data_IF_074572854313
#
_entry.id   IF_074572854313
#
_cell.length_a   1.000
_cell.length_b   1.000
_cell.length_c   1.000
_cell.angle_alpha   90.00
_cell.angle_beta   90.00
_cell.angle_gamma   90.00
#
_symmetry.space_group_name_H-M   'P 1'
#
loop_
_entity.id
_entity.type
_entity.pdbx_description
1 polymer ?
#
# COMPACT_ATOMS: atom_id res chain seq x y z
N UNK A 1 21.41 23.75 8.32
CA UNK A 1 21.37 22.86 9.23
C UNK A 1 19.70 22.61 9.13
N UNK A 2 18.99 21.31 9.16
CA UNK A 2 17.09 21.18 9.55
C UNK A 2 17.34 21.45 10.79
N UNK A 3 16.12 22.04 11.08
CA UNK A 3 15.86 22.16 12.72
C UNK A 3 15.66 21.14 13.48
N UNK A 4 16.28 20.40 14.07
CA UNK A 4 15.82 19.27 15.18
C UNK A 4 14.82 19.63 16.04
N UNK A 5 13.51 19.05 15.19
CA UNK A 5 12.47 19.51 15.39
C UNK A 5 11.74 18.54 17.01
N UNK A 6 11.58 19.57 18.25
CA UNK A 6 11.72 18.84 19.48
C UNK A 6 10.48 17.70 19.53
N UNK A 7 11.08 16.50 19.29
CA UNK A 7 10.38 15.07 18.80
C UNK A 7 9.58 14.86 20.72
N UNK A 8 8.27 14.91 19.93
CA UNK A 8 7.31 14.93 21.62
C UNK A 8 7.94 13.68 22.31
N UNK A 9 7.81 13.87 23.55
CA UNK A 9 8.38 12.74 24.35
C UNK A 9 7.60 11.50 23.86
N UNK A 10 6.56 11.28 23.81
CA UNK A 10 6.10 9.73 23.10
C UNK A 10 6.85 9.53 21.63
N UNK A 11 7.06 10.55 21.13
CA UNK A 11 7.46 10.08 19.55
C UNK A 11 9.21 9.41 19.82
N UNK A 12 9.70 9.76 20.84
CA UNK A 12 11.31 9.29 20.99
C UNK A 12 11.10 7.60 21.72
N UNK A 13 9.86 7.53 22.94
CA UNK A 13 9.57 6.52 23.48
C UNK A 13 8.89 5.28 22.54
N UNK A 14 8.38 6.26 21.10
CA UNK A 14 8.32 4.71 20.00
C UNK A 14 9.38 4.40 19.51
N UNK A 15 10.14 5.44 19.20
CA UNK A 15 11.46 5.24 17.99
C UNK A 15 12.11 4.31 19.09
N UNK A 16 12.68 4.26 20.10
CA UNK A 16 13.12 3.60 21.13
C UNK A 16 12.55 2.37 21.20
N UNK A 17 11.35 2.08 21.28
CA UNK A 17 10.76 0.79 21.28
C UNK A 17 11.02 -0.15 20.26
N UNK A 18 10.82 0.84 18.67
CA UNK A 18 11.30 -0.18 17.41
C UNK A 18 12.57 -0.25 17.49
N UNK A 19 13.58 0.55 17.94
CA UNK A 19 14.90 0.07 17.83
C UNK A 19 15.16 -1.52 18.75
N UNK A 20 14.52 -0.95 19.75
CA UNK A 20 14.59 -2.39 20.77
C UNK A 20 14.03 -3.42 20.52
N UNK A 21 13.27 -3.54 19.75
CA UNK A 21 12.46 -4.82 18.92
C UNK A 21 13.22 -5.23 18.10
N UNK A 22 13.59 -4.32 16.65
CA UNK A 22 14.45 -4.72 15.90
C UNK A 22 16.04 -5.20 16.42
N UNK A 23 16.24 -4.95 17.79
CA UNK A 23 17.41 -5.57 17.97
C UNK A 23 17.71 -6.61 18.76
N UNK A 24 16.32 -7.19 18.68
CA UNK A 24 15.88 -8.60 19.87
C UNK A 24 14.84 -9.49 19.13
N UNK A 25 14.84 -9.03 17.39
CA UNK A 25 14.23 -9.65 16.61
C UNK A 25 12.65 -10.19 17.28
N UNK A 26 12.03 -9.17 17.67
CA UNK A 26 10.96 -9.18 18.56
C UNK A 26 9.87 -8.33 17.62
N UNK A 27 9.71 -8.90 16.10
CA UNK A 27 8.79 -8.48 15.15
C UNK A 27 7.50 -8.33 15.94
N UNK A 28 6.70 -9.65 16.67
CA UNK A 28 5.56 -9.90 16.58
C UNK A 28 5.16 -8.38 17.49
N UNK A 29 5.84 -8.43 18.71
CA UNK A 29 5.76 -7.07 19.32
C UNK A 29 5.55 -5.82 19.18
N UNK A 30 6.49 -5.58 17.91
CA UNK A 30 6.47 -4.19 17.41
C UNK A 30 4.85 -4.35 16.13
N UNK A 31 4.93 -5.13 15.91
CA UNK A 31 3.77 -5.60 15.08
C UNK A 31 1.97 -4.82 16.03
N UNK A 32 1.88 -5.41 17.07
CA UNK A 32 0.91 -5.25 17.88
C UNK A 32 1.11 -3.83 18.26
N UNK A 33 2.10 -3.61 19.05
CA UNK A 33 2.41 -1.97 19.55
C UNK A 33 1.96 -1.03 18.29
N UNK A 34 2.44 -0.99 17.19
CA UNK A 34 2.14 -0.17 15.82
C UNK A 34 1.14 -0.63 15.27
N UNK A 35 -0.03 -1.43 15.46
CA UNK A 35 -1.11 -1.49 14.89
C UNK A 35 -1.95 -0.51 15.19
N UNK A 36 -1.90 0.30 16.31
CA UNK A 36 -2.95 1.28 16.52
C UNK A 36 -2.59 2.72 16.48
N UNK A 37 -0.85 3.08 16.13
CA UNK A 37 -0.54 4.37 15.68
C UNK A 37 -0.97 4.47 14.28
N UNK A 38 -1.14 5.89 13.86
CA UNK A 38 -1.77 7.18 13.01
C UNK A 38 -0.65 6.62 11.59
N UNK A 39 -1.07 6.60 10.59
CA UNK A 39 -0.41 6.38 9.29
C UNK A 39 1.10 7.36 9.06
N UNK A 40 1.26 8.85 9.97
CA UNK A 40 2.46 9.48 9.73
C UNK A 40 2.80 9.05 10.46
N UNK A 41 2.52 8.30 12.15
CA UNK A 41 3.52 7.70 13.25
C UNK A 41 4.62 6.78 12.09
N UNK A 42 3.95 6.10 11.68
CA UNK A 42 3.96 4.50 11.32
C UNK A 42 5.08 4.83 9.88
N UNK A 43 4.89 5.97 8.89
CA UNK A 43 5.57 6.62 8.15
C UNK A 43 7.29 6.83 8.64
N UNK A 44 7.13 7.66 9.43
CA UNK A 44 8.67 8.17 10.39
C UNK A 44 8.74 6.87 10.87
N UNK A 45 8.55 5.98 11.33
CA UNK A 45 9.17 5.00 12.05
C UNK A 45 9.60 3.94 11.11
N UNK A 46 9.16 3.63 10.29
CA UNK A 46 9.28 2.52 9.16
C UNK A 46 9.43 3.54 7.92
N UNK A 47 10.47 4.67 8.34
CA UNK A 47 11.08 5.40 6.77
C UNK A 47 12.30 4.71 6.21
N UNK A 48 13.16 4.52 7.45
CA UNK A 48 14.79 3.54 7.57
C UNK A 48 14.16 1.81 7.40
N UNK A 49 12.97 1.36 7.20
CA UNK A 49 13.00 -0.11 6.94
C UNK A 49 13.31 -0.32 5.49
N UNK A 50 13.83 -1.31 5.31
CA UNK A 50 13.60 -2.33 3.85
C UNK A 50 12.21 -2.84 3.84
N UNK A 51 12.03 -3.75 2.34
CA UNK A 51 10.95 -4.12 2.50
C UNK A 51 10.39 -5.05 2.82
N UNK A 52 11.65 -6.14 3.26
CA UNK A 52 11.47 -7.52 3.81
C UNK A 52 10.71 -7.44 5.16
N UNK A 53 11.39 -5.91 5.89
CA UNK A 53 11.19 -5.83 7.38
C UNK A 53 9.69 -5.75 7.64
N UNK A 54 9.80 -4.69 6.82
CA UNK A 54 7.93 -4.07 6.70
C UNK A 54 7.04 -5.21 6.37
N UNK A 55 7.09 -5.69 5.00
CA UNK A 55 6.22 -6.47 4.82
C UNK A 55 6.11 -7.39 5.94
N UNK A 56 7.01 -8.17 6.33
CA UNK A 56 7.22 -8.77 8.01
C UNK A 56 6.22 -8.23 9.18
N UNK A 57 6.41 -7.24 9.48
CA UNK A 57 5.55 -6.29 10.69
C UNK A 57 4.02 -5.93 10.55
N UNK A 58 4.22 -5.54 9.13
CA UNK A 58 3.44 -5.17 8.34
C UNK A 58 1.62 -6.27 8.58
N UNK A 59 1.78 -7.62 8.33
CA UNK A 59 0.88 -8.29 7.94
C UNK A 59 -0.30 -8.45 8.42
N UNK A 60 -0.11 -7.99 10.03
CA UNK A 60 -1.43 -7.75 11.38
C UNK A 60 -1.94 -7.26 11.20
N UNK A 61 -1.37 -5.50 10.40
CA UNK A 61 -2.45 -4.16 10.50
C UNK A 61 -3.44 -4.24 9.89
N UNK A 62 -4.32 -3.34 10.20
CA UNK A 62 -5.36 -2.76 8.97
C UNK A 62 -5.12 -2.91 7.79
N UNK A 63 -5.73 -3.20 6.60
CA UNK A 63 -5.44 -3.85 5.40
C UNK A 63 -5.53 -1.95 4.38
N UNK A 64 -6.03 -1.14 5.04
CA UNK A 64 -6.68 -0.30 4.85
C UNK A 64 -5.47 1.35 5.02
N UNK A 65 -4.71 0.35 6.24
CA UNK A 65 -3.65 1.12 6.39
C UNK A 65 -2.10 0.99 5.90
N UNK A 66 -2.06 -0.29 5.62
CA UNK A 66 -0.91 -0.98 4.80
C UNK A 66 -0.65 -0.30 3.61
N UNK A 67 -1.99 -1.01 2.78
CA UNK A 67 -1.97 0.12 1.42
C UNK A 67 -1.68 1.36 1.02
N UNK A 68 -2.12 2.40 2.07
CA UNK A 68 -1.83 4.07 2.44
C UNK A 68 -0.47 3.97 2.47
N UNK A 69 0.66 2.96 3.44
CA UNK A 69 1.67 3.15 3.73
C UNK A 69 2.67 2.88 2.20
N UNK A 70 1.73 1.82 1.48
CA UNK A 70 2.75 1.21 0.47
C UNK A 70 2.38 2.34 -0.41
N UNK A 71 1.45 3.08 -0.32
CA UNK A 71 1.14 4.18 -1.69
C UNK A 71 2.43 5.14 -1.56
N UNK A 72 2.22 5.30 0.36
CA UNK A 72 2.74 6.91 0.40
C UNK A 72 4.44 6.63 0.32
N UNK A 73 5.22 5.24 0.38
CA UNK A 73 6.48 4.72 0.16
C UNK A 73 7.03 4.72 -1.18
N UNK A 74 6.23 4.72 -2.04
CA UNK A 74 5.86 4.63 -3.93
C UNK A 74 5.96 3.16 -4.61
N UNK A 75 6.13 3.25 -5.61
CA UNK A 75 5.41 2.19 -6.56
C UNK A 75 6.60 0.59 -6.45
N UNK A 76 7.99 1.14 -6.21
CA UNK A 76 8.88 0.47 -6.39
C UNK A 76 9.12 -0.31 -4.77
N UNK A 77 8.82 0.40 -4.09
CA UNK A 77 8.86 -0.12 -2.33
C UNK A 77 7.58 -1.20 -2.05
N UNK A 78 6.09 -0.74 -2.95
CA UNK A 78 5.07 -1.60 -2.92
C UNK A 78 5.22 -2.95 -4.02
N UNK A 79 5.96 -2.81 -4.53
CA UNK A 79 6.19 -4.17 -5.16
C UNK A 79 7.47 -5.05 -4.84
N UNK A 80 8.26 -4.37 -3.80
CA UNK A 80 9.67 -5.30 -3.01
C UNK A 80 8.81 -6.05 -2.01
N UNK A 81 7.64 -5.16 -1.40
CA UNK A 81 7.04 -5.86 -0.26
C UNK A 81 5.34 -6.48 -0.58
N UNK A 82 5.31 -6.51 -1.45
CA UNK A 82 4.79 -7.18 -1.85
C UNK A 82 4.86 -8.86 -2.87
N UNK A 83 6.41 -8.93 -2.84
CA UNK A 83 7.20 -9.93 -3.64
C UNK A 83 7.43 -11.26 -2.08
N UNK A 84 7.46 -10.14 -1.07
CA UNK A 84 7.39 -11.32 0.63
C UNK A 84 6.00 -11.46 1.11
N UNK A 85 5.26 -11.06 0.38
CA UNK A 85 3.95 -11.58 0.79
C UNK A 85 3.11 -13.01 0.00
N UNK A 86 2.58 -13.25 0.85
CA UNK A 86 1.74 -14.90 0.01
C UNK A 86 0.59 -14.48 -0.53
N UNK A 87 0.66 -15.10 -2.34
CA UNK A 87 -0.26 -14.98 -2.76
C UNK A 87 -1.46 -14.45 -2.51
N UNK A 88 -1.99 -14.85 -1.48
CA UNK A 88 -3.55 -14.71 -0.87
C UNK A 88 -3.39 -14.10 0.31
N UNK A 89 -2.98 -13.69 0.55
CA UNK A 89 -2.37 -12.20 1.57
C UNK A 89 -2.86 -11.21 -0.10
N UNK A 90 -2.25 -11.21 -1.01
CA UNK A 90 -1.94 -10.19 -2.08
C UNK A 90 -3.40 -10.00 -2.47
N UNK A 91 -3.91 -11.11 -2.60
CA UNK A 91 -5.79 -10.86 -2.87
C UNK A 91 -6.44 -10.25 -2.53
N UNK A 92 -6.12 -9.71 -1.07
CA UNK A 92 -7.04 -8.99 0.22
C UNK A 92 -6.26 -7.84 0.47
N UNK A 93 -4.74 -7.22 0.13
CA UNK A 93 -3.97 -5.92 0.10
C UNK A 93 -4.63 -5.39 -0.88
N UNK A 94 -4.38 -5.81 -2.57
CA UNK A 94 -3.97 -4.79 -3.33
C UNK A 94 -5.29 -4.47 -3.81
N UNK A 95 -6.41 -4.93 -3.75
CA UNK A 95 -7.81 -4.48 -3.77
C UNK A 95 -7.94 -2.86 -2.69
N UNK A 96 -7.37 -3.12 -1.79
CA UNK A 96 -6.98 -1.67 -0.91
C UNK A 96 -6.27 -0.41 -1.46
N UNK A 97 -5.55 -0.96 -1.98
CA UNK A 97 -4.65 0.14 -3.48
C UNK A 97 -5.26 0.78 -4.57
N UNK A 98 -4.50 1.91 -4.80
CA UNK A 98 -4.58 2.37 -6.11
C UNK A 98 -4.65 1.40 -7.04
N UNK A 99 -5.55 1.84 -8.23
CA UNK A 99 -4.97 0.65 -9.28
C UNK A 99 -4.19 1.00 -9.89
N UNK A 100 -3.26 2.08 -9.68
CA UNK A 100 -1.93 2.65 -10.37
C UNK A 100 -1.35 1.52 -9.50
N UNK A 101 -0.95 1.88 -8.32
CA UNK A 101 0.14 0.76 -7.51
C UNK A 101 0.06 -0.26 -7.58
N UNK A 102 -1.87 -1.00 -7.64
CA UNK A 102 -1.80 -2.32 -8.22
C UNK A 102 -1.00 -2.58 -9.65
N UNK A 103 -0.88 -2.04 -10.16
CA UNK A 103 -0.52 -2.82 -11.58
C UNK A 103 0.51 -2.65 -11.37
N UNK A 104 1.48 -1.52 -10.97
CA UNK A 104 2.60 -1.62 -10.66
C UNK A 104 3.57 -3.01 -9.86
N UNK A 105 2.46 -3.03 -9.13
CA UNK A 105 2.80 -4.38 -8.12
C UNK A 105 2.30 -5.71 -9.79
N UNK A 106 1.71 -5.85 -9.86
CA UNK A 106 1.49 -7.19 -10.91
C UNK A 106 2.23 -7.29 -12.01
N UNK A 107 2.70 -5.74 -12.89
CA UNK A 107 4.23 -5.57 -13.26
C UNK A 107 5.53 -6.26 -13.11
N UNK A 108 5.34 -5.67 -11.85
CA UNK A 108 6.91 -6.23 -11.18
C UNK A 108 6.73 -7.84 -10.44
N UNK A 109 5.52 -8.07 -10.35
CA UNK A 109 5.75 -9.58 -9.81
C UNK A 109 5.39 -10.79 -10.85
N UNK A 110 4.83 -10.29 -12.03
CA UNK A 110 4.52 -11.19 -13.40
C UNK A 110 4.92 -10.60 -14.49
N UNK A 111 4.00 -9.60 -14.65
CA UNK A 111 3.65 -9.00 -15.98
C UNK A 111 4.92 -8.32 -17.07
N UNK A 112 6.40 -8.02 -16.53
CA UNK A 112 7.25 -7.65 -17.04
C UNK A 112 8.09 -7.97 -16.04
N UNK A 113 8.26 -9.31 -15.06
CA UNK A 113 9.49 -9.87 -14.10
C UNK A 113 9.97 -10.55 -15.11
N UNK A 114 11.27 -10.91 -15.31
CA UNK A 114 11.98 -11.87 -15.73
C UNK A 114 11.67 -12.88 -14.67
N UNK A 115 11.91 -12.79 -13.49
CA UNK A 115 12.12 -14.41 -12.78
C UNK A 115 10.55 -13.80 -11.67
N UNK A 116 9.21 -14.68 -12.27
CA UNK A 116 8.64 -14.69 -12.31
C UNK A 116 8.26 -14.82 -10.57
N UNK A 117 7.80 -14.08 -9.64
CA UNK A 117 7.26 -14.03 -8.21
C UNK A 117 6.18 -15.05 -8.37
N UNK A 118 5.16 -14.12 -9.25
CA UNK A 118 3.74 -15.56 -8.98
C UNK A 118 3.80 -16.28 -10.33
N UNK A 119 3.14 -17.40 -10.62
CA UNK A 119 2.45 -18.36 -11.17
C UNK A 119 1.39 -17.44 -12.13
N UNK A 120 0.69 -17.95 -12.99
CA UNK A 120 -0.02 -17.39 -13.90
C UNK A 120 -1.46 -17.47 -12.87
N UNK A 121 -1.96 -18.49 -12.91
CA UNK A 121 -2.17 -19.15 -11.44
C UNK A 121 -2.94 -18.23 -10.31
N UNK A 122 -1.84 -17.80 -9.66
CA UNK A 122 -2.04 -16.89 -8.74
C UNK A 122 -1.96 -15.28 -8.69
N UNK A 123 -1.58 -15.31 -10.11
CA UNK A 123 -2.03 -14.02 -10.41
C UNK A 123 -3.22 -13.79 -11.33
N UNK A 124 -4.12 -15.02 -11.52
CA UNK A 124 -5.60 -15.16 -12.07
C UNK A 124 -6.45 -14.67 -10.61
N UNK A 125 -5.78 -15.29 -9.16
CA UNK A 125 -6.56 -15.33 -8.07
C UNK A 125 -7.00 -13.91 -7.40
N UNK A 126 -5.28 -13.17 -7.94
CA UNK A 126 -5.29 -11.88 -7.35
C UNK A 126 -6.05 -10.93 -8.49
N UNK A 127 -6.03 -11.07 -9.42
CA UNK A 127 -7.02 -10.27 -10.44
C UNK A 127 -8.51 -10.62 -10.15
N UNK A 128 -8.81 -11.47 -10.02
CA UNK A 128 -10.21 -12.26 -9.13
C UNK A 128 -10.65 -11.33 -8.43
N UNK A 129 -10.01 -11.14 -7.16
CA UNK A 129 -10.53 -10.67 -6.58
C UNK A 129 -10.68 -8.88 -6.36
N UNK A 130 -10.69 -8.16 -7.62
CA UNK A 130 -11.01 -7.02 -7.73
C UNK A 130 -12.49 -7.00 -8.62
N UNK A 131 -13.07 -5.80 -8.36
CA UNK A 131 -14.58 -5.97 -9.12
C UNK A 131 -14.05 -5.82 -10.94
N UNK A 132 -14.88 -6.93 -11.25
CA UNK A 132 -15.00 -6.97 -12.79
C UNK A 132 -14.91 -5.81 -13.60
N UNK A 133 -16.06 -4.61 -13.40
CA UNK A 133 -15.43 -3.03 -13.58
C UNK A 133 -13.87 -2.57 -13.86
N UNK A 134 -13.45 -3.14 -12.98
CA UNK A 134 -12.29 -2.42 -12.06
C UNK A 134 -11.09 -3.97 -13.10
N UNK A 135 -11.20 -4.64 -13.26
CA UNK A 135 -10.44 -5.77 -13.61
C UNK A 135 -9.74 -5.50 -15.15
N UNK A 136 -10.76 -4.97 -16.04
CA UNK A 136 -10.54 -4.52 -16.89
C UNK A 136 -9.55 -3.06 -17.16
N UNK A 137 -9.37 -2.57 -16.29
CA UNK A 137 -8.81 -1.42 -16.18
C UNK A 137 -7.57 -1.93 -15.71
N UNK A 138 -7.31 -2.36 -14.74
CA UNK A 138 -6.12 -3.10 -14.32
C UNK A 138 -5.41 -3.48 -15.45
N UNK A 139 -6.09 -4.66 -16.13
CA UNK A 139 -5.35 -4.99 -17.08
C UNK A 139 -4.77 -4.44 -18.49
N UNK A 140 -5.57 -3.56 -18.58
CA UNK A 140 -5.51 -2.75 -20.10
C UNK A 140 -4.09 -2.13 -20.70
N UNK A 141 -3.36 -2.50 -19.82
CA UNK A 141 -1.90 -1.43 -20.27
C UNK A 141 -0.96 -2.98 -20.54
N UNK A 142 -1.20 -4.32 -19.93
CA UNK A 142 -0.36 -5.37 -20.23
C UNK A 142 -0.89 -5.89 -21.37
N UNK A 143 0.23 -6.74 -21.87
CA UNK A 143 0.22 -7.56 -22.90
C UNK A 143 -1.13 -8.54 -23.19
N UNK A 144 -1.92 -8.51 -24.37
CA UNK A 144 -3.40 -9.12 -24.80
C UNK A 144 -2.60 -10.78 -24.18
N UNK A 145 -1.51 -11.24 -24.64
CA UNK A 145 -0.82 -12.92 -24.95
C UNK A 145 -1.11 -13.28 -23.25
N UNK A 146 -0.11 -12.23 -22.46
CA UNK A 146 -0.32 -12.63 -21.34
C UNK A 146 -0.90 -12.44 -19.99
N UNK A 147 -1.97 -11.37 -20.41
CA UNK A 147 -3.74 -11.29 -19.85
C UNK A 147 -4.44 -12.43 -20.41
N UNK A 148 -4.30 -13.43 -21.13
CA UNK A 148 -4.94 -14.23 -21.79
C UNK A 148 -4.64 -15.90 -21.68
N UNK A 149 -3.26 -15.72 -20.64
CA UNK A 149 -2.46 -16.83 -19.83
C UNK A 149 -3.17 -16.83 -18.90
N UNK A 150 -3.06 -15.92 -18.10
CA UNK A 150 -3.11 -15.42 -16.84
C UNK A 150 -4.46 -15.59 -16.30
N UNK A 151 -5.60 -15.46 -17.43
CA UNK A 151 -7.17 -15.33 -16.91
C UNK A 151 -7.79 -17.06 -17.21
N UNK A 152 -6.78 -17.88 -18.19
CA UNK A 152 -7.22 -18.94 -18.65
C UNK A 152 -6.84 -20.11 -17.53
N UNK A 153 -5.60 -19.76 -16.98
CA UNK A 153 -4.53 -20.73 -15.91
C UNK A 153 -5.64 -21.40 -14.74
N UNK A 154 -5.22 -22.33 -14.46
CA UNK A 154 -6.57 -23.39 -13.88
C UNK A 154 -5.15 -23.75 -12.86
N UNK A 155 -5.36 -24.28 -11.51
CA UNK A 155 -4.82 -24.80 -10.16
C UNK A 155 -3.80 -25.68 -11.06
N UNK A 156 -3.09 -25.68 -11.23
CA UNK A 156 -1.75 -26.92 -11.26
C UNK A 156 -1.07 -26.95 -12.50
N UNK A 157 -1.69 -25.72 -13.18
CA UNK A 157 -0.76 -25.45 -14.49
C UNK A 157 0.40 -25.06 -14.10
N UNK A 158 1.50 -25.51 -13.84
CA UNK A 158 3.23 -25.54 -13.91
C UNK A 158 3.14 -24.94 -15.01
N UNK A 159 4.15 -24.03 -15.15
CA UNK A 159 4.50 -23.70 -16.37
C UNK A 159 4.89 -24.42 -17.40
N UNK A 160 4.23 -25.02 -18.30
CA UNK A 160 4.95 -25.57 -19.39
C UNK A 160 5.34 -24.63 -20.39
N UNK A 161 6.68 -24.37 -20.23
CA UNK A 161 7.47 -23.18 -21.42
C UNK A 161 6.79 -24.34 -22.56
N UNK A 162 5.52 -23.54 -22.86
CA UNK A 162 5.43 -23.45 -24.41
C UNK A 162 6.21 -22.78 -25.47
N UNK A 163 7.32 -23.63 -26.03
CA UNK A 163 7.80 -23.69 -26.96
C UNK A 163 7.82 -23.96 -27.95
N UNK A 164 6.26 -23.26 -28.50
CA UNK A 164 5.84 -23.80 -29.74
C UNK A 164 6.70 -22.31 -30.77
N UNK A 165 7.27 -22.60 -31.38
CA UNK A 165 8.18 -22.79 -32.45
C UNK A 165 7.81 -22.16 -33.55
N UNK A 166 8.06 -20.45 -33.48
CA UNK A 166 7.70 -19.69 -34.36
C UNK A 166 8.98 -19.20 -35.22
N UNK A 167 8.78 -20.38 -36.54
CA UNK A 167 9.99 -19.96 -37.99
C UNK A 167 8.96 -19.23 -37.99
N UNK A 168 9.57 -17.97 -38.86
CA UNK A 168 9.49 -17.13 -40.19
C UNK A 168 8.61 -16.35 -39.84
N UNK A 169 9.31 -14.89 -39.76
CA UNK A 169 9.20 -14.04 -40.87
C UNK A 169 9.85 -12.56 -40.80
N UNK A 170 11.20 -13.11 -41.12
CA UNK A 170 12.13 -11.93 -41.51
C UNK A 170 11.44 -10.23 -41.76
N UNK A 171 11.29 -8.77 -41.48
CA UNK A 171 11.99 -7.56 -42.18
C UNK A 171 11.27 -6.97 -41.29
N UNK A 172 12.59 -6.26 -40.81
CA UNK A 172 12.49 -4.90 -40.79
C UNK A 172 11.54 -3.80 -40.48
N UNK A 173 12.02 -2.73 -39.65
CA UNK A 173 12.74 -1.56 -39.78
C UNK A 173 13.09 -1.35 -38.44
N UNK A 174 13.87 0.15 -38.67
CA UNK A 174 15.19 0.72 -37.55
C UNK A 174 13.55 1.78 -36.68
N UNK A 175 14.01 1.39 -35.65
CA UNK A 175 13.16 2.69 -34.95
C UNK A 175 13.88 2.85 -33.60
N UNK A 176 15.07 3.34 -33.86
CA UNK A 176 15.84 4.24 -32.86
C UNK A 176 15.00 5.42 -32.41
N UNK A 177 14.01 5.31 -31.30
CA UNK A 177 13.46 6.30 -30.50
C UNK A 177 13.40 6.01 -28.72
N UNK A 178 14.54 6.70 -28.42
CA UNK A 178 15.20 8.01 -27.48
C UNK A 178 14.24 7.80 -26.41
N UNK A 179 15.24 7.49 -25.06
CA UNK A 179 14.30 7.75 -23.63
C UNK A 179 14.74 8.95 -23.05
N UNK A 180 14.10 9.79 -24.09
CA UNK A 180 14.46 11.25 -23.24
C UNK A 180 12.35 12.14 -23.69
N UNK A 181 11.99 11.86 -22.93
CA UNK A 181 10.57 12.82 -23.16
C UNK A 181 9.71 13.16 -22.01
N UNK A 182 9.96 12.63 -20.47
CA UNK A 182 8.92 13.05 -19.91
C UNK A 182 10.15 14.56 -19.06
N UNK A 183 9.62 15.39 -19.85
CA UNK A 183 9.79 16.96 -20.47
C UNK A 183 8.10 17.37 -20.08
N UNK A 184 7.77 17.74 -19.12
CA UNK A 184 6.75 18.76 -18.92
C UNK A 184 6.91 20.12 -19.14
N UNK A 185 6.81 20.39 -20.52
CA UNK A 185 7.01 22.17 -20.52
C UNK A 185 5.76 22.68 -20.59
N UNK A 186 5.46 23.45 -20.01
CA UNK A 186 4.67 24.60 -20.33
C UNK A 186 4.39 25.98 -21.01
N UNK A 187 3.18 26.13 -21.29
CA UNK A 187 3.23 27.58 -21.74
C UNK A 187 1.99 27.61 -23.15
N UNK A 188 0.92 28.02 -21.93
CA UNK A 188 0.59 29.15 -22.32
C UNK A 188 -0.78 29.62 -24.00
N UNK A 189 -1.40 29.61 -23.64
CA UNK A 189 -2.41 31.02 -24.27
C UNK A 189 -3.81 31.32 -23.42
N UNK A 190 -4.50 32.02 -22.94
CA UNK A 190 -4.28 33.66 -23.16
C UNK A 190 -5.40 34.01 -23.76
N UNK A 191 -6.35 34.25 -23.35
CA UNK A 191 -7.41 35.33 -23.31
C UNK A 191 -8.25 35.63 -22.50
N UNK A 192 -7.72 37.13 -22.17
CA UNK A 192 -8.64 37.77 -21.46
C UNK A 192 -10.14 38.28 -21.78
N UNK A 193 -11.17 38.27 -20.64
CA UNK A 193 -12.26 39.31 -20.59
C UNK A 193 -12.51 40.02 -19.17
N UNK A 194 -12.54 40.53 -18.80
CA UNK A 194 -13.09 41.40 -17.59
C UNK A 194 -14.28 41.47 -17.51
N UNK A 195 -14.55 42.13 -16.14
CA UNK A 195 -16.03 43.11 -15.89
C UNK A 195 -17.01 41.92 -15.28
N UNK A 196 -17.34 41.87 -13.95
CA UNK A 196 -17.64 43.26 -12.78
C UNK A 196 -19.29 43.00 -12.24
N UNK A 197 -19.12 43.74 -11.18
CA UNK A 197 -20.58 43.57 -10.41
C UNK A 197 -20.66 42.67 -9.23
N UNK A 198 -20.78 42.63 -8.20
CA UNK A 198 -21.11 43.36 -7.31
C UNK A 198 -21.52 43.03 -5.58
N UNK A 199 -20.96 43.29 -4.89
CA UNK A 199 -21.22 43.27 -3.36
C UNK A 199 -23.07 42.14 -2.96
N UNK A 200 -22.04 41.52 -2.04
CA UNK A 200 -23.02 41.35 -0.64
C UNK A 200 -22.48 40.94 0.84
N UNK A 201 -22.10 41.52 1.44
CA UNK A 201 -21.79 41.76 2.83
C UNK A 201 -22.89 40.82 3.49
N UNK A 202 -22.58 39.73 4.50
CA UNK A 202 -23.38 39.69 5.77
C UNK A 202 -22.45 38.65 6.55
N UNK A 203 -22.08 39.55 7.63
CA UNK A 203 -21.95 39.10 9.09
C UNK A 203 -23.02 38.72 9.66
N UNK A 204 -22.96 37.62 10.30
CA UNK A 204 -23.26 37.06 11.33
C UNK A 204 -22.68 36.35 12.41
N UNK A 205 -22.91 37.43 13.84
CA UNK A 205 -22.07 36.75 15.39
C UNK A 205 -23.10 35.46 15.51
N UNK A 206 -21.89 35.04 16.47
CA UNK A 206 -22.40 33.98 17.46
C UNK A 206 -22.77 32.70 17.88
N UNK A 207 -21.90 32.00 18.66
CA UNK A 207 -22.43 31.70 20.07
C UNK A 207 -20.88 30.37 20.50
N UNK A 208 -20.63 30.86 21.64
CA UNK A 208 -20.18 30.82 22.33
C UNK A 208 -20.72 29.73 23.20
N UNK A 209 -20.34 28.48 23.89
CA UNK A 209 -21.44 27.77 24.56
C UNK A 209 -20.62 26.41 24.27
N UNK A 210 -20.49 25.46 24.87
CA UNK A 210 -20.18 25.17 26.80
C UNK A 210 -19.54 24.08 26.74
N UNK A 211 -18.88 24.25 27.79
CA UNK A 211 -17.77 23.53 28.87
C UNK A 211 -18.64 22.65 29.30
N UNK A 212 -18.98 21.17 29.48
CA UNK A 212 -19.19 19.72 30.36
C UNK A 212 -18.56 18.93 30.63
N UNK A 213 -17.33 19.28 32.24
CA UNK A 213 -16.88 18.42 32.46
C UNK A 213 -17.64 17.33 33.32
N UNK A 214 -17.73 16.33 33.90
CA UNK A 214 -17.62 15.33 35.03
C UNK A 214 -18.61 15.08 34.34
N UNK A 215 -18.80 13.16 34.57
CA UNK A 215 -18.47 12.63 35.76
C UNK A 215 -18.74 10.83 35.29
N UNK A 216 -18.88 9.45 35.95
CA UNK A 216 -18.46 9.40 37.43
C UNK A 216 -18.30 7.65 37.18
N UNK A 217 -17.55 7.34 38.01
CA UNK A 217 -17.61 5.90 38.43
C UNK A 217 -18.45 4.75 37.76
N UNK A 218 -18.27 3.78 37.59
CA UNK A 218 -18.06 2.29 38.60
C UNK A 218 -17.14 1.26 38.89
N UNK A 219 -16.53 1.59 40.05
CA UNK A 219 -15.04 0.82 40.98
C UNK A 219 -16.41 -0.55 41.05
N UNK A 220 -15.96 -1.37 41.80
CA UNK A 220 -16.45 -2.64 42.82
C UNK A 220 -16.99 -3.65 41.63
N UNK A 221 -16.86 -4.83 41.62
CA UNK A 221 -16.10 -5.51 42.71
C UNK A 221 -15.35 -6.91 42.86
N UNK A 222 -14.65 -6.78 43.59
CA UNK A 222 -13.68 -8.28 44.08
C UNK A 222 -14.57 -9.75 44.16
N UNK A 223 -14.28 -10.97 43.26
CA UNK A 223 -13.93 -12.05 43.98
C UNK A 223 -12.93 -13.10 43.86
N UNK A 224 -11.39 -12.67 45.30
CA UNK A 224 -11.12 -13.89 45.13
C UNK A 224 -11.21 -14.91 45.67
N UNK A 225 -11.77 -16.16 45.83
CA UNK A 225 -11.56 -16.90 46.41
C UNK A 225 -10.43 -18.42 46.04
N UNK A 226 -9.46 -18.50 45.86
CA UNK A 226 -8.36 -19.48 46.26
C UNK A 226 -9.78 -20.29 47.13
N UNK A 227 -9.33 -22.01 46.95
CA UNK A 227 -8.78 -22.73 48.01
C UNK A 227 -8.60 -24.34 47.33
N UNK A 228 -7.54 -25.23 47.13
CA UNK A 228 -6.97 -25.82 47.45
C UNK A 228 -7.91 -27.47 47.70
N UNK A 229 -7.26 -28.69 47.82
CA UNK A 229 -7.34 -29.77 48.34
C UNK A 229 -8.75 -30.29 47.86
N UNK A 230 -9.11 -31.47 48.13
CA UNK A 230 -7.87 -32.57 48.98
C UNK A 230 -8.76 -34.16 48.39
N UNK A 231 -7.70 -35.37 48.40
CA UNK A 231 -7.79 -36.40 47.79
C UNK A 231 -8.15 -36.73 46.42
#
# INVERSE_FOLDING_TARGET
MPVRGNATGWRRRALRLVELCLRLDAEHVLSRAMKRWPVAALLEATEEWDASRFAAVARDWRLKKVARLLEARGHRFAVQCCAEWEPEFLTVVLPQVSLVTARHVLAGLYFRSEDKDLSPYECRLIVEAFPPSVRRKLLRKFEERDVSRVLRAEEGDEDEDDEEDSEDDEDGEDSSDSLDDFIVDGETDGEADADGDEDADEEMQGVEGDDVEEGDDDEDDDDEEEEESDD
#
